data_IF_950658549420
#
_entry.id   IF_950658549420
#
_cell.length_a   1.000
_cell.length_b   1.000
_cell.length_c   1.000
_cell.angle_alpha   90.00
_cell.angle_beta   90.00
_cell.angle_gamma   90.00
#
_symmetry.space_group_name_H-M   'P 1'
#
loop_
_entity.id
_entity.type
_entity.pdbx_description
1 polymer ?
#
# COMPACT_ATOMS: atom_id res chain seq x y z
N UNK A 1 -9.96 22.27 -11.04
CA UNK A 1 -10.64 21.47 -10.23
C UNK A 1 -9.60 20.84 -8.86
N UNK A 2 -10.25 21.39 -7.79
CA UNK A 2 -9.24 20.95 -6.74
C UNK A 2 -9.45 19.74 -6.55
N UNK A 3 -8.79 18.74 -6.76
CA UNK A 3 -8.97 17.37 -5.99
C UNK A 3 -8.85 17.31 -4.30
N UNK A 4 -10.08 16.83 -4.05
CA UNK A 4 -10.40 16.60 -2.34
C UNK A 4 -9.86 15.71 -1.85
N UNK A 5 -8.44 15.71 -1.65
CA UNK A 5 -7.36 14.60 -1.33
C UNK A 5 -8.03 14.20 0.14
N UNK A 6 -7.91 12.79 0.23
CA UNK A 6 -7.67 11.63 1.59
C UNK A 6 -6.29 12.28 2.05
N UNK A 7 -6.29 12.75 3.39
CA UNK A 7 -5.07 12.75 4.34
C UNK A 7 -4.78 11.75 5.56
N UNK A 8 -3.65 11.23 5.18
CA UNK A 8 -3.28 10.13 6.58
C UNK A 8 -2.19 10.68 7.10
N UNK A 9 -2.57 11.22 8.64
CA UNK A 9 -1.90 12.13 9.38
C UNK A 9 -1.10 11.51 10.03
N UNK A 10 0.28 11.92 10.01
CA UNK A 10 1.68 11.63 10.49
C UNK A 10 1.82 12.17 11.99
N UNK A 11 2.41 11.20 12.58
CA UNK A 11 2.67 11.23 14.21
C UNK A 11 4.07 11.04 14.27
N UNK A 12 4.75 11.89 15.21
CA UNK A 12 6.17 11.35 15.63
C UNK A 12 5.58 11.24 17.26
N UNK A 13 6.43 9.90 17.32
CA UNK A 13 6.36 8.98 18.55
C UNK A 13 7.63 8.43 18.72
N UNK A 14 7.93 8.98 20.14
CA UNK A 14 9.46 8.98 20.98
C UNK A 14 9.17 8.27 21.99
N UNK A 15 10.23 7.32 22.21
CA UNK A 15 10.61 6.99 22.97
C UNK A 15 12.35 6.93 23.90
N UNK A 16 12.73 7.41 24.34
CA UNK A 16 14.11 7.70 24.59
C UNK A 16 15.19 8.71 23.90
N UNK A 17 15.39 8.09 23.21
CA UNK A 17 16.26 8.54 22.02
C UNK A 17 16.00 8.29 20.86
N UNK A 18 15.17 7.34 20.92
CA UNK A 18 14.53 6.90 19.36
C UNK A 18 12.76 7.64 18.51
N UNK A 19 12.99 7.64 17.57
CA UNK A 19 10.98 7.92 17.22
C UNK A 19 11.46 7.38 16.07
N UNK A 20 10.13 7.22 15.79
CA UNK A 20 9.42 6.87 14.34
C UNK A 20 8.20 7.74 14.26
N UNK A 21 7.82 7.44 12.99
CA UNK A 21 6.50 8.44 12.21
C UNK A 21 5.40 7.47 12.20
N UNK A 22 4.62 7.39 12.85
CA UNK A 22 3.09 6.76 12.60
C UNK A 22 2.30 7.53 11.95
N UNK A 23 1.85 6.92 10.94
CA UNK A 23 -0.16 7.35 10.40
C UNK A 23 -1.04 6.65 10.96
N UNK A 24 -1.77 7.36 11.64
CA UNK A 24 -3.09 7.28 12.71
C UNK A 24 -3.91 8.42 12.78
N UNK A 25 -5.38 8.16 12.90
CA UNK A 25 -6.28 9.17 13.02
C UNK A 25 -6.35 10.09 13.95
N UNK A 26 -5.54 9.56 14.90
CA UNK A 26 -5.44 10.43 16.44
C UNK A 26 -3.89 9.96 17.02
N UNK A 27 -3.44 10.93 17.94
CA UNK A 27 -2.41 10.86 18.62
C UNK A 27 -1.93 9.80 19.40
N UNK A 28 -3.68 9.08 19.99
CA UNK A 28 -3.76 8.06 21.30
C UNK A 28 -3.82 6.85 20.51
N UNK A 29 -4.40 6.60 18.83
CA UNK A 29 -3.74 5.03 18.32
C UNK A 29 -2.52 5.32 17.88
N UNK A 30 -1.94 6.37 17.78
CA UNK A 30 -0.33 6.32 16.85
C UNK A 30 0.29 5.85 18.48
N UNK A 31 0.50 6.45 19.41
CA UNK A 31 0.63 6.06 20.70
C UNK A 31 0.69 4.32 20.94
N UNK A 32 -0.78 4.15 20.88
CA UNK A 32 -0.87 2.80 20.90
C UNK A 32 -0.95 1.56 20.17
N UNK A 33 -0.39 1.97 19.05
CA UNK A 33 0.60 1.50 17.93
C UNK A 33 2.01 1.41 17.83
N UNK A 34 2.43 2.20 18.51
CA UNK A 34 4.04 1.94 19.12
C UNK A 34 4.09 1.51 20.20
N UNK A 35 3.20 1.40 21.29
CA UNK A 35 3.85 0.75 22.44
C UNK A 35 3.43 -0.59 22.22
N UNK A 36 2.50 -1.34 21.51
CA UNK A 36 2.44 -2.58 21.03
C UNK A 36 3.51 -3.05 20.14
N UNK A 37 4.63 -2.00 19.20
CA UNK A 37 6.11 -2.58 18.54
C UNK A 37 6.75 -2.58 19.45
N UNK A 38 7.00 -1.38 21.00
CA UNK A 38 7.63 -1.45 21.75
C UNK A 38 7.97 -2.46 22.81
N UNK A 39 6.69 -2.85 22.96
CA UNK A 39 6.91 -4.17 23.87
C UNK A 39 7.12 -5.55 23.40
N UNK A 40 7.33 -6.09 22.19
CA UNK A 40 8.21 -7.74 21.87
C UNK A 40 9.74 -7.36 22.33
N UNK A 41 10.04 -5.62 22.59
CA UNK A 41 11.35 -5.79 23.14
C UNK A 41 11.85 -4.90 24.23
N UNK A 42 10.60 -4.49 24.83
CA UNK A 42 10.64 -3.81 25.90
C UNK A 42 9.41 -4.22 26.62
N UNK A 43 9.13 -5.43 27.40
CA UNK A 43 7.69 -5.53 27.82
C UNK A 43 7.46 -5.20 28.83
N UNK A 44 8.09 -4.14 29.96
CA UNK A 44 7.28 -3.29 30.99
C UNK A 44 7.53 -1.86 30.96
N UNK A 45 7.62 -1.51 29.37
CA UNK A 45 7.53 0.46 29.14
C UNK A 45 5.97 0.44 29.44
N UNK A 46 5.88 1.60 30.00
CA UNK A 46 4.61 1.98 30.41
C UNK A 46 3.95 2.85 28.91
N UNK A 47 2.76 2.90 28.68
CA UNK A 47 1.83 3.79 27.94
C UNK A 47 2.12 5.02 27.54
N UNK A 48 2.57 5.64 28.80
CA UNK A 48 2.38 6.97 28.89
C UNK A 48 4.19 7.62 28.97
N UNK A 49 5.13 6.17 28.57
CA UNK A 49 6.36 6.98 28.28
C UNK A 49 6.40 7.37 26.88
N UNK A 50 5.75 7.11 26.26
CA UNK A 50 5.45 7.45 24.69
C UNK A 50 5.50 9.05 24.21
N UNK A 51 5.76 9.49 23.91
CA UNK A 51 6.32 10.78 23.57
C UNK A 51 5.16 11.31 22.16
N UNK A 52 4.16 11.65 22.02
CA UNK A 52 3.53 12.06 20.59
C UNK A 52 3.27 13.53 20.01
N UNK A 53 3.92 13.85 18.97
CA UNK A 53 3.92 15.14 18.64
C UNK A 53 3.47 14.92 16.78
N UNK A 54 2.25 16.11 16.56
CA UNK A 54 1.86 16.19 15.01
C UNK A 54 3.14 16.02 14.36
N UNK A 55 3.37 15.26 13.31
CA UNK A 55 4.71 15.69 12.50
C UNK A 55 3.75 15.93 11.10
N UNK A 56 3.03 17.39 10.72
CA UNK A 56 2.10 17.28 9.75
C UNK A 56 2.87 17.61 8.28
N UNK A 57 4.00 17.95 8.22
CA UNK A 57 5.23 17.37 6.87
C UNK A 57 5.44 15.75 6.60
N UNK A 58 4.82 15.18 7.32
CA UNK A 58 4.94 13.67 7.14
C UNK A 58 3.53 13.15 6.40
N UNK A 59 2.81 14.18 6.26
CA UNK A 59 0.90 13.79 6.03
C UNK A 59 1.33 13.21 4.60
N UNK A 60 0.60 11.93 4.67
CA UNK A 60 0.26 11.49 3.15
C UNK A 60 -0.97 12.40 2.63
N UNK A 61 -0.86 12.48 1.50
CA UNK A 61 -2.24 12.81 0.86
C UNK A 61 -1.96 11.67 -0.53
N UNK A 62 -3.49 11.19 -0.25
CA UNK A 62 -4.00 10.14 -1.17
C UNK A 62 -5.24 10.73 -2.26
N UNK A 63 -5.06 10.82 -3.42
CA UNK A 63 -6.31 10.76 -4.35
C UNK A 63 -7.76 10.61 -3.72
N UNK A 64 -9.03 10.78 -4.25
CA UNK A 64 -10.39 10.40 -3.79
C UNK A 64 -10.15 9.10 -4.36
N UNK A 65 -11.00 8.11 -4.34
CA UNK A 65 -11.43 6.69 -5.06
C UNK A 65 -11.70 6.98 -6.28
N UNK A 66 -11.12 6.56 -7.66
CA UNK A 66 -11.01 6.45 -8.41
C UNK A 66 -12.35 5.82 -9.27
N UNK A 67 -12.88 6.39 -10.00
CA UNK A 67 -14.21 5.87 -10.56
C UNK A 67 -14.16 4.76 -10.95
N UNK A 68 -13.08 4.39 -11.95
CA UNK A 68 -13.10 3.13 -12.34
C UNK A 68 -13.44 2.00 -11.46
N UNK A 69 -12.74 2.58 -10.13
CA UNK A 69 -12.58 1.44 -8.75
C UNK A 69 -14.14 0.67 -8.70
N UNK A 70 -15.48 1.38 -8.87
CA UNK A 70 -16.75 0.51 -8.36
C UNK A 70 -17.03 -0.27 -9.43
N UNK A 71 -15.93 -0.28 -11.10
CA UNK A 71 -15.92 -1.66 -11.80
C UNK A 71 -14.77 -3.09 -11.18
N UNK A 72 -14.33 -2.71 -10.31
CA UNK A 72 -13.36 -3.68 -10.02
C UNK A 72 -13.60 -4.55 -8.46
N UNK A 73 -13.48 -5.90 -9.25
CA UNK A 73 -13.64 -6.54 -7.60
C UNK A 73 -12.99 -6.32 -6.55
N UNK A 74 -12.77 -7.37 -5.66
CA UNK A 74 -12.31 -7.05 -4.45
C UNK A 74 -11.10 -7.85 -4.75
N UNK A 75 -10.54 -8.89 -5.39
CA UNK A 75 -9.49 -9.73 -6.06
C UNK A 75 -8.71 -8.68 -6.95
N UNK A 76 -9.53 -8.03 -7.80
CA UNK A 76 -8.77 -6.96 -8.62
C UNK A 76 -7.81 -5.31 -7.73
N UNK A 77 -9.07 -5.47 -7.04
CA UNK A 77 -8.40 -4.15 -5.92
C UNK A 77 -7.02 -5.05 -5.18
N UNK A 78 -6.99 -6.03 -4.58
CA UNK A 78 -5.83 -6.72 -3.77
C UNK A 78 -4.75 -6.60 -5.10
N UNK A 79 -5.51 -7.31 -6.44
CA UNK A 79 -3.70 -7.51 -7.18
C UNK A 79 -3.26 -6.27 -7.68
N UNK A 80 -4.10 -5.10 -8.00
CA UNK A 80 -3.31 -3.71 -8.31
C UNK A 80 -2.69 -3.28 -6.72
N UNK A 81 -3.12 -3.49 -5.71
CA UNK A 81 -2.65 -2.74 -4.82
C UNK A 81 -1.18 -3.83 -4.47
N UNK A 82 -1.37 -4.98 -4.48
CA UNK A 82 -0.09 -5.60 -4.80
C UNK A 82 0.84 -5.46 -5.51
N UNK A 83 0.73 -4.82 -7.06
CA UNK A 83 1.48 -4.37 -7.84
C UNK A 83 2.29 -3.07 -7.61
N UNK A 84 1.28 -2.31 -6.79
CA UNK A 84 1.75 -1.22 -6.26
C UNK A 84 2.90 -1.07 -5.00
N UNK A 85 2.86 -2.43 -4.39
CA UNK A 85 3.86 -2.87 -3.35
C UNK A 85 2.79 -2.31 -2.12
N UNK A 86 1.99 -1.76 -2.13
CA UNK A 86 0.80 -1.83 -0.56
C UNK A 86 0.93 -2.64 -0.15
N UNK A 87 0.11 -3.93 -0.38
CA UNK A 87 -0.02 -4.67 0.41
C UNK A 87 0.74 -5.60 1.25
N UNK A 88 2.44 -5.37 0.42
CA UNK A 88 3.59 -5.83 1.52
C UNK A 88 3.88 -4.99 2.40
N UNK A 89 3.55 -4.01 2.10
CA UNK A 89 3.74 -2.76 3.55
C UNK A 89 3.26 -1.63 3.75
N UNK A 90 1.73 -1.90 4.38
CA UNK A 90 0.90 -1.22 4.47
C UNK A 90 1.20 0.20 5.33
N UNK A 91 1.99 -0.20 6.47
CA UNK A 91 2.47 0.82 7.37
C UNK A 91 3.63 1.39 7.11
N UNK A 92 4.12 1.72 5.82
CA UNK A 92 5.34 2.14 4.95
C UNK A 92 5.08 3.17 4.36
N UNK A 93 4.46 4.27 3.89
CA UNK A 93 4.11 5.27 2.50
C UNK A 93 5.38 5.68 1.66
N UNK A 94 6.18 5.52 2.49
CA UNK A 94 7.58 5.92 1.74
C UNK A 94 7.65 4.58 1.37
N UNK A 95 7.92 3.16 1.33
CA UNK A 95 7.83 2.27 0.48
C UNK A 95 7.01 2.41 -0.87
N UNK A 96 5.71 2.94 -0.82
CA UNK A 96 4.33 2.52 -1.53
C UNK A 96 5.39 2.61 -3.22
N UNK A 97 4.51 1.93 -4.33
CA UNK A 97 5.05 2.47 -5.40
C UNK A 97 6.47 1.85 -5.74
N UNK A 98 6.98 1.27 -4.89
CA UNK A 98 8.63 0.71 -5.42
C UNK A 98 8.36 -0.63 -6.04
N UNK A 99 7.09 -0.94 -6.71
CA UNK A 99 7.01 -1.92 -6.95
C UNK A 99 6.06 -1.00 -8.61
N UNK A 100 5.69 -2.09 -9.51
CA UNK A 100 4.81 -2.16 -10.95
C UNK A 100 4.24 -2.54 -11.89
N UNK A 101 4.54 -4.10 -11.15
CA UNK A 101 4.01 -5.38 -11.40
C UNK A 101 3.42 -6.48 -10.69
N UNK A 102 3.17 -7.13 -11.77
CA UNK A 102 1.70 -8.63 -10.94
C UNK A 102 2.45 -9.39 -11.61
N UNK A 103 2.51 -10.42 -11.18
CA UNK A 103 3.32 -12.06 -11.86
C UNK A 103 1.83 -13.06 -11.81
N UNK A 104 1.67 -13.77 -12.76
CA UNK A 104 0.70 -14.34 -12.49
C UNK A 104 0.60 -15.55 -14.22
N UNK A 105 0.14 -16.69 -14.56
CA UNK A 105 -0.48 -17.11 -15.52
C UNK A 105 -0.61 -15.89 -16.80
N UNK A 106 -0.15 -16.42 -18.07
CA UNK A 106 0.06 -15.38 -19.05
C UNK A 106 -1.58 -15.39 -19.60
N UNK A 107 -2.46 -16.45 -19.28
CA UNK A 107 -4.16 -16.70 -19.65
C UNK A 107 -5.04 -15.98 -18.71
N UNK A 108 -4.84 -15.54 -17.02
CA UNK A 108 -5.17 -15.35 -16.63
C UNK A 108 -6.13 -13.78 -16.69
N UNK A 109 -7.45 -14.87 -16.91
CA UNK A 109 -8.57 -13.45 -17.06
C UNK A 109 -8.88 -12.51 -16.65
N UNK A 110 -8.42 -12.49 -14.73
CA UNK A 110 -8.54 -10.98 -14.37
C UNK A 110 -7.42 -9.81 -14.84
N UNK A 111 -6.63 -10.56 -15.41
CA UNK A 111 -5.11 -9.72 -15.89
C UNK A 111 -6.08 -9.04 -17.34
N UNK A 112 -6.76 -10.06 -18.05
CA UNK A 112 -7.25 -9.79 -19.28
C UNK A 112 -8.13 -8.56 -19.17
N UNK A 113 -9.10 -8.48 -17.84
CA UNK A 113 -9.97 -8.04 -17.85
C UNK A 113 -9.59 -6.43 -17.47
N UNK A 114 -8.32 -6.56 -16.80
CA UNK A 114 -7.73 -4.98 -15.95
C UNK A 114 -6.99 -4.38 -17.01
N UNK A 115 -6.82 -5.43 -18.01
CA UNK A 115 -5.61 -4.73 -19.02
C UNK A 115 -6.81 -4.13 -20.39
N UNK A 116 -8.22 -4.90 -20.56
CA UNK A 116 -9.24 -3.74 -21.13
C UNK A 116 -9.14 -2.50 -20.36
N UNK A 117 -9.48 -2.53 -18.98
CA UNK A 117 -9.35 -1.04 -18.23
C UNK A 117 -8.60 0.03 -18.37
N UNK A 118 -7.04 -0.43 -19.50
CA UNK A 118 -6.35 0.21 -19.21
C UNK A 118 -5.20 0.04 -17.73
N UNK A 119 -5.95 -0.43 -16.99
CA UNK A 119 -4.94 -0.44 -15.41
C UNK A 119 -3.52 -0.70 -15.71
N UNK A 120 -3.17 -2.04 -16.42
CA UNK A 120 -2.11 -2.57 -16.22
C UNK A 120 -2.18 -3.43 -18.20
N UNK A 121 -0.66 -2.89 -18.15
CA UNK A 121 -0.30 -3.63 -19.89
C UNK A 121 0.40 -5.02 -19.74
N UNK A 122 0.63 -5.90 -20.42
CA UNK A 122 0.88 -6.87 -20.59
C UNK A 122 0.12 -8.40 -21.16
N UNK A 123 0.59 -9.10 -21.18
CA UNK A 123 1.64 -10.11 -20.54
C UNK A 123 2.95 -9.73 -21.54
N UNK A 124 3.89 -9.48 -20.65
CA UNK A 124 5.21 -9.38 -20.99
C UNK A 124 6.09 -10.50 -20.05
N UNK A 125 7.60 -10.74 -20.94
CA UNK A 125 8.11 -11.58 -20.40
C UNK A 125 8.17 -13.00 -20.00
N UNK A 126 7.47 -13.71 -20.68
CA UNK A 126 6.64 -15.49 -20.62
C UNK A 126 7.82 -15.64 -20.08
N UNK A 127 8.58 -16.46 -18.93
CA UNK A 127 9.59 -17.22 -18.96
C UNK A 127 9.07 -18.34 -19.70
N UNK A 128 10.03 -18.71 -20.67
CA UNK A 128 10.23 -19.76 -21.45
C UNK A 128 11.40 -20.48 -21.20
N UNK A 129 12.06 -20.24 -21.06
CA UNK A 129 13.55 -20.40 -19.85
C UNK A 129 13.62 -22.43 -19.87
N UNK A 130 12.14 -22.89 -19.28
CA UNK A 130 11.94 -24.06 -18.67
C UNK A 130 12.84 -24.42 -17.58
N UNK A 131 13.98 -23.28 -17.34
CA UNK A 131 14.78 -23.47 -15.98
C UNK A 131 14.12 -23.61 -14.63
N UNK A 132 12.72 -23.42 -14.44
CA UNK A 132 12.07 -23.66 -13.49
C UNK A 132 11.12 -24.30 -13.68
N UNK A 133 11.27 -25.82 -13.81
CA UNK A 133 10.41 -27.01 -13.66
C UNK A 133 8.76 -26.64 -12.95
N UNK A 134 7.50 -26.30 -13.82
CA UNK A 134 6.13 -26.33 -13.88
C UNK A 134 5.42 -24.48 -13.45
N UNK A 135 6.89 -23.26 -13.72
CA UNK A 135 6.61 -22.12 -13.36
C UNK A 135 6.64 -21.56 -15.03
N UNK A 136 4.93 -21.43 -15.59
CA UNK A 136 4.99 -20.46 -16.70
C UNK A 136 4.54 -19.04 -16.51
N UNK A 137 5.13 -18.05 -16.04
CA UNK A 137 4.60 -16.85 -15.31
C UNK A 137 4.76 -15.58 -16.00
N UNK A 138 3.87 -14.94 -16.41
CA UNK A 138 3.94 -13.51 -17.45
C UNK A 138 3.77 -12.32 -16.34
N UNK A 139 4.39 -11.28 -16.58
CA UNK A 139 4.47 -9.79 -16.11
C UNK A 139 3.14 -8.91 -16.30
N UNK A 140 2.31 -8.35 -15.62
CA UNK A 140 1.86 -7.44 -16.15
C UNK A 140 2.22 -6.10 -15.24
N UNK A 141 2.35 -4.99 -15.63
CA UNK A 141 3.05 -3.89 -15.73
C UNK A 141 1.92 -2.46 -15.41
N UNK A 142 1.91 -2.34 -13.81
CA UNK A 142 0.70 -0.72 -14.16
C UNK A 142 1.05 0.34 -15.64
N UNK A 143 -0.02 0.88 -15.62
CA UNK A 143 0.22 2.08 -16.03
C UNK A 143 0.17 3.03 -15.69
N UNK A 144 0.37 4.40 -15.75
CA UNK A 144 -0.02 5.70 -15.30
C UNK A 144 -1.25 5.35 -14.32
N UNK A 145 -2.36 5.40 -15.28
CA UNK A 145 -3.60 4.74 -14.76
C UNK A 145 -3.47 3.92 -13.83
N UNK A 146 -3.04 2.77 -14.36
CA UNK A 146 -3.39 1.69 -12.94
C UNK A 146 -2.07 2.22 -11.66
N UNK A 147 -1.30 3.03 -11.56
CA UNK A 147 -0.44 3.65 -10.65
C UNK A 147 -1.39 4.69 -10.34
N UNK A 148 -2.35 5.64 -10.88
CA UNK A 148 -3.50 6.55 -10.12
C UNK A 148 -4.20 5.83 -9.09
N UNK A 149 -5.36 4.75 -10.27
CA UNK A 149 -6.28 3.79 -9.42
C UNK A 149 -5.66 2.71 -8.22
N UNK A 150 -4.23 2.54 -8.21
CA UNK A 150 -4.00 2.25 -6.86
C UNK A 150 -3.92 2.89 -5.56
N UNK A 151 -3.57 4.36 -5.86
CA UNK A 151 -3.00 5.26 -4.70
C UNK A 151 -4.30 5.91 -4.58
N UNK A 152 -5.73 5.66 -5.26
CA UNK A 152 -6.70 6.04 -5.09
C UNK A 152 -7.25 4.86 -4.18
N UNK A 153 -7.11 3.52 -4.26
CA UNK A 153 -7.44 2.27 -3.10
C UNK A 153 -6.68 2.58 -2.14
N UNK A 154 -5.26 3.10 -1.29
CA UNK A 154 -4.97 2.73 -0.74
C UNK A 154 -5.94 3.13 0.31
N UNK A 155 -6.36 2.33 1.59
CA UNK A 155 -7.17 2.48 2.41
C UNK A 155 -6.58 3.49 3.48
N UNK A 156 -7.41 4.69 4.22
CA UNK A 156 -6.84 5.33 5.17
C UNK A 156 -6.33 4.56 6.53
N UNK A 157 -5.11 4.38 7.18
CA UNK A 157 -5.12 4.00 8.42
C UNK A 157 -5.42 2.82 8.46
N UNK A 158 -4.76 1.77 7.41
CA UNK A 158 -4.39 -0.05 6.84
C UNK A 158 -6.01 -0.27 7.00
N UNK A 159 -6.82 -0.23 6.68
CA UNK A 159 -8.24 -1.14 6.95
C UNK A 159 -7.61 -1.87 5.34
N UNK A 160 -8.51 -3.36 5.49
CA UNK A 160 -8.33 -4.02 4.55
C UNK A 160 -9.13 -3.20 3.26
N UNK A 161 -8.48 -3.29 2.00
CA UNK A 161 -9.40 -2.95 0.88
C UNK A 161 -11.02 -3.52 1.11
#
# INVERSE_FOLDING_TARGET
>A
MHERGRTMKAWRCEYGSDHVIIHAPTASKARAQRWRELRDCCPDIGFHEIRVVRAAHDDVHLPDEHPIATQLSHEERGRILHAHGYSNRPGRPEDWGYRNHYCTAPDCTVMAHMTTLGIFRGPAGVDKSGDTPGWSGAFWYLTDLGEHVARSLIPLYGGQP
#
